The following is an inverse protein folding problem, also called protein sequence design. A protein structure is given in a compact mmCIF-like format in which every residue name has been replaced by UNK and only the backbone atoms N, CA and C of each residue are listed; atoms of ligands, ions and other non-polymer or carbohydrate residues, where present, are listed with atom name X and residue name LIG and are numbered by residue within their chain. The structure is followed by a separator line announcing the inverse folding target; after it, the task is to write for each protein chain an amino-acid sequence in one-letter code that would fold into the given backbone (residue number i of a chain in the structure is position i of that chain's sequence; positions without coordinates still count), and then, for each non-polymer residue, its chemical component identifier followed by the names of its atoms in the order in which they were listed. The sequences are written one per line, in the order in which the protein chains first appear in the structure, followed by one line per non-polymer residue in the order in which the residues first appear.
data_IF_289665926179
#
_entry.id   IF_289665926179
#
_cell.length_a   1.000
_cell.length_b   1.000
_cell.length_c   1.000
_cell.angle_alpha   90.00
_cell.angle_beta   90.00
_cell.angle_gamma   90.00
#
_symmetry.space_group_name_H-M   'P 1'
#
loop_
_entity.id
_entity.type
_entity.pdbx_description
1 polymer ?
#
# COMPACT_ATOMS: atom_id res chain seq x y z
N UNK A 1 -27.06 38.51 -16.23
CA UNK A 1 -27.07 39.44 -15.18
C UNK A 1 -26.73 39.23 -14.05
N UNK A 2 -26.48 40.40 -13.36
CA UNK A 2 -25.77 40.13 -11.97
C UNK A 2 -27.09 40.96 -11.02
N UNK A 3 -27.33 39.92 -9.97
CA UNK A 3 -28.09 40.51 -9.32
C UNK A 3 -28.53 40.14 -7.43
N UNK A 4 -28.77 40.70 -6.50
CA UNK A 4 -29.20 40.49 -5.54
C UNK A 4 -30.63 40.57 -4.91
N UNK A 5 -30.91 39.70 -4.79
CA UNK A 5 -32.90 39.41 -4.09
C UNK A 5 -32.35 38.18 -3.20
N UNK A 6 -33.79 39.13 -1.83
CA UNK A 6 -34.20 38.18 -1.29
C UNK A 6 -35.67 37.21 -2.10
N UNK A 7 -35.30 35.58 -1.66
CA UNK A 7 -36.93 35.01 -2.18
C UNK A 7 -36.74 33.94 -0.45
N UNK A 8 -37.92 34.69 0.07
CA UNK A 8 -38.16 33.86 1.09
C UNK A 8 -37.10 34.24 2.18
N UNK A 9 -36.57 32.53 2.55
CA UNK A 9 -35.70 32.44 3.59
C UNK A 9 -34.26 32.06 2.93
N UNK A 10 -33.99 32.70 1.74
CA UNK A 10 -32.82 32.05 1.16
C UNK A 10 -32.06 33.54 -0.21
N UNK A 11 -31.08 34.31 0.56
CA UNK A 11 -30.54 35.28 -0.58
C UNK A 11 -30.07 34.46 -2.16
N UNK A 12 -30.65 35.17 -2.67
CA UNK A 12 -30.39 34.67 -4.29
C UNK A 12 -29.17 35.74 -4.81
N UNK A 13 -28.25 35.17 -4.70
CA UNK A 13 -27.06 36.10 -5.38
C UNK A 13 -26.59 34.96 -7.32
N UNK A 14 -26.54 35.97 -7.18
CA UNK A 14 -26.31 35.72 -9.47
C UNK A 14 -25.30 36.80 -10.08
N UNK A 15 -24.12 36.39 -10.60
CA UNK A 15 -23.47 37.03 -11.43
C UNK A 15 -22.39 36.00 -12.13
N UNK A 16 -21.76 36.42 -13.12
CA UNK A 16 -21.03 35.70 -13.98
C UNK A 16 -19.21 34.97 -13.01
N UNK A 17 -19.41 36.25 -11.95
CA UNK A 17 -18.09 36.55 -11.03
C UNK A 17 -18.54 37.06 -9.87
N UNK A 18 -18.87 36.41 -8.34
CA UNK A 18 -18.82 36.97 -7.41
C UNK A 18 -17.22 37.16 -6.53
N UNK A 19 -16.97 38.21 -6.24
CA UNK A 19 -15.78 38.33 -5.94
C UNK A 19 -15.70 38.85 -4.22
N UNK A 20 -15.07 38.40 -3.26
CA UNK A 20 -14.97 38.37 -2.09
C UNK A 20 -13.49 39.17 -1.83
N UNK A 21 -13.71 40.24 -0.90
CA UNK A 21 -12.11 40.86 -0.38
C UNK A 21 -12.07 40.44 1.01
N UNK A 22 -12.95 39.98 1.14
CA UNK A 22 -12.78 39.65 2.94
C UNK A 22 -11.98 38.16 2.96
N UNK A 23 -10.88 37.94 4.13
CA UNK A 23 -10.52 36.99 4.67
C UNK A 23 -11.30 35.51 4.51
N UNK A 24 -12.70 35.81 4.87
CA UNK A 24 -13.56 34.69 5.71
C UNK A 24 -14.46 34.57 4.99
N UNK A 25 -15.13 33.57 4.80
CA UNK A 25 -16.37 33.06 4.40
C UNK A 25 -17.01 32.52 5.77
N UNK A 26 -17.78 32.92 6.44
CA UNK A 26 -18.67 32.30 7.59
C UNK A 26 -20.06 31.66 7.41
N UNK A 27 -20.07 30.30 8.05
CA UNK A 27 -21.30 29.91 7.67
C UNK A 27 -21.51 29.10 8.82
N UNK A 28 -22.15 30.10 9.61
CA UNK A 28 -22.97 30.14 11.00
C UNK A 28 -24.69 29.87 11.32
N UNK A 29 -25.01 29.09 11.98
CA UNK A 29 -26.11 29.22 12.71
C UNK A 29 -26.29 28.63 14.40
N UNK A 30 -26.38 29.21 15.27
CA UNK A 30 -26.55 29.40 16.33
C UNK A 30 -27.13 27.90 16.86
N UNK A 31 -28.41 28.00 16.52
CA UNK A 31 -29.36 26.25 16.69
C UNK A 31 -28.19 24.96 15.96
N UNK A 32 -27.46 25.25 15.52
CA UNK A 32 -26.47 23.95 14.84
C UNK A 32 -25.18 24.34 16.05
N UNK A 33 -25.00 24.75 16.56
CA UNK A 33 -23.17 25.12 17.17
C UNK A 33 -23.51 23.91 18.42
N UNK A 34 -22.70 23.73 18.47
CA UNK A 34 -22.19 22.06 19.46
C UNK A 34 -21.63 22.82 21.04
N UNK A 35 -20.83 24.52 20.41
CA UNK A 35 -20.18 25.03 21.54
C UNK A 35 -20.42 26.07 20.75
N UNK A 36 -20.11 27.14 22.56
CA UNK A 36 -20.02 28.74 22.34
C UNK A 36 -19.29 29.76 21.62
N UNK A 37 -18.38 29.09 20.35
CA UNK A 37 -17.39 30.02 20.14
C UNK A 37 -18.22 30.83 18.97
N UNK A 38 -17.49 32.55 19.27
CA UNK A 38 -17.79 33.27 18.45
C UNK A 38 -18.10 33.27 17.18
N UNK A 39 -16.77 33.00 16.83
CA UNK A 39 -16.90 32.45 15.13
C UNK A 39 -16.44 31.33 14.34
N UNK A 40 -17.12 31.23 13.10
CA UNK A 40 -17.37 29.85 12.61
C UNK A 40 -16.83 29.51 11.06
N UNK A 41 -15.71 29.77 11.03
CA UNK A 41 -15.01 30.37 9.65
C UNK A 41 -14.93 28.70 8.66
N UNK A 42 -15.80 28.65 7.62
CA UNK A 42 -15.96 27.61 6.49
C UNK A 42 -14.83 27.68 5.38
N UNK A 43 -14.46 28.13 4.95
CA UNK A 43 -13.32 28.92 3.80
C UNK A 43 -12.66 30.18 4.48
N UNK A 44 -10.85 29.79 4.18
CA UNK A 44 -10.09 30.63 4.88
C UNK A 44 -9.34 31.23 3.91
N UNK A 45 -9.36 32.16 3.35
CA UNK A 45 -7.58 32.64 2.45
C UNK A 45 -7.24 32.75 3.41
N UNK A 46 -5.89 31.62 3.63
CA UNK A 46 -4.94 31.54 4.45
C UNK A 46 -3.57 32.31 4.12
N UNK A 47 -2.78 32.22 5.13
CA UNK A 47 -1.30 33.06 5.59
C UNK A 47 -0.33 32.41 4.26
N UNK A 48 -0.53 30.95 3.65
CA UNK A 48 0.25 30.35 2.76
C UNK A 48 -0.12 31.07 1.64
N UNK A 49 -1.33 31.84 1.35
CA UNK A 49 -1.68 31.61 0.10
C UNK A 49 -2.89 30.43 -0.53
N UNK A 50 -3.56 29.49 0.38
CA UNK A 50 -4.06 28.50 0.73
C UNK A 50 -5.55 29.01 1.22
N UNK A 51 -6.48 27.65 0.65
CA UNK A 51 -7.90 27.81 0.94
C UNK A 51 -7.67 26.38 1.83
N UNK A 52 -8.22 27.11 3.18
CA UNK A 52 -7.96 26.43 4.44
C UNK A 52 -9.78 26.09 4.98
N UNK A 53 -9.73 24.71 4.53
CA UNK A 53 -11.41 24.31 4.98
C UNK A 53 -11.19 24.07 6.95
N UNK A 54 -12.50 24.88 7.75
CA UNK A 54 -12.47 24.70 9.05
C UNK A 54 -11.30 25.23 9.75
N UNK A 55 -10.74 26.16 9.61
CA UNK A 55 -9.89 27.03 10.14
C UNK A 55 -9.87 26.93 11.69
N UNK A 56 -8.49 26.64 12.07
CA UNK A 56 -8.72 26.95 13.65
C UNK A 56 -9.44 25.98 14.67
N UNK A 57 -10.28 24.82 13.69
CA UNK A 57 -11.24 24.13 14.31
C UNK A 57 -12.28 24.38 14.62
N UNK A 58 -12.68 25.58 14.20
CA UNK A 58 -14.09 26.52 14.26
C UNK A 58 -15.23 25.78 13.99
N UNK A 59 -14.94 24.71 13.59
CA UNK A 59 -15.94 23.41 13.45
C UNK A 59 -15.41 22.18 14.09
N UNK A 60 -15.91 22.14 15.21
CA UNK A 60 -15.13 21.08 16.42
C UNK A 60 -15.64 19.46 15.72
N UNK A 61 -16.75 19.44 15.11
CA UNK A 61 -17.05 17.90 14.23
C UNK A 61 -16.26 17.89 13.22
N UNK A 62 -15.28 18.65 12.47
CA UNK A 62 -14.99 18.27 11.30
C UNK A 62 -15.71 18.67 9.88
N UNK A 63 -15.03 18.54 9.22
CA UNK A 63 -15.52 18.52 7.67
C UNK A 63 -15.89 17.31 6.67
N UNK A 64 -17.59 17.27 6.44
CA UNK A 64 -17.46 15.62 6.39
C UNK A 64 -17.62 16.29 4.34
N UNK A 65 -16.38 15.36 3.45
CA UNK A 65 -16.81 15.86 2.26
C UNK A 65 -17.26 14.33 1.09
N UNK A 66 -18.82 14.84 1.38
CA UNK A 66 -19.57 13.47 0.57
C UNK A 66 -19.36 13.87 -1.27
N UNK A 67 -19.28 12.12 -1.56
CA UNK A 67 -19.05 11.95 -3.01
C UNK A 67 -17.75 13.02 -3.90
N UNK A 68 -16.53 12.50 -2.99
CA UNK A 68 -15.40 13.21 -3.44
C UNK A 68 -15.41 12.56 -4.54
N UNK A 69 -15.16 13.00 -6.16
CA UNK A 69 -14.73 12.36 -7.61
C UNK A 69 -12.65 12.68 -7.47
N UNK A 70 -12.68 12.98 -7.10
CA UNK A 70 -11.29 13.33 -7.34
C UNK A 70 -10.41 14.76 -6.42
N UNK A 71 -9.19 14.67 -6.02
CA UNK A 71 -8.20 15.58 -5.37
C UNK A 71 -7.02 15.74 -6.19
N UNK A 72 -7.09 16.42 -7.32
CA UNK A 72 -6.06 16.59 -8.53
C UNK A 72 -4.47 18.25 -7.40
N UNK A 73 -3.81 17.53 -7.43
CA UNK A 73 -2.90 18.74 -7.64
C UNK A 73 -2.22 19.07 -8.45
N UNK A 74 -1.54 20.29 -8.68
CA UNK A 74 -0.81 21.37 -10.06
C UNK A 74 0.39 20.82 -10.71
N UNK A 75 1.08 19.81 -9.85
CA UNK A 75 2.68 19.44 -10.16
C UNK A 75 2.83 17.95 -9.28
N UNK A 76 4.38 17.66 -10.11
CA UNK A 76 4.75 16.72 -9.65
C UNK A 76 5.12 16.48 -7.92
N UNK A 77 5.50 17.76 -7.34
CA UNK A 77 5.31 17.66 -5.65
C UNK A 77 4.13 17.86 -4.90
N UNK A 78 3.01 17.90 -5.36
CA UNK A 78 1.53 17.50 -4.87
C UNK A 78 1.94 16.40 -4.08
N UNK A 79 1.66 17.00 -2.82
CA UNK A 79 1.42 15.65 -1.52
C UNK A 79 0.19 15.39 -0.97
N UNK A 80 -0.74 14.57 -1.00
CA UNK A 80 -1.96 14.08 -0.35
C UNK A 80 -1.36 14.00 1.37
N UNK A 81 -1.22 14.61 2.43
CA UNK A 81 -0.34 14.66 3.65
C UNK A 81 -2.06 14.57 4.81
N UNK A 82 -2.11 12.92 5.00
CA UNK A 82 -2.87 12.23 6.01
C UNK A 82 -2.14 12.55 6.87
N UNK A 83 -2.46 13.21 7.96
CA UNK A 83 -2.39 13.25 9.32
C UNK A 83 -3.55 12.77 10.23
N UNK A 84 -3.69 11.02 10.21
CA UNK A 84 -3.99 10.45 10.94
C UNK A 84 -3.72 9.51 11.88
N UNK A 85 -4.17 9.35 13.16
CA UNK A 85 -4.18 7.89 14.17
C UNK A 85 -4.53 6.56 13.36
N UNK A 86 -5.47 6.80 12.55
CA UNK A 86 -5.94 5.62 11.57
C UNK A 86 -6.59 6.50 10.41
N UNK A 87 -5.58 5.24 9.04
CA UNK A 87 -6.27 5.48 7.94
C UNK A 87 -6.78 4.27 7.53
N UNK A 88 -8.28 4.84 7.17
CA UNK A 88 -9.49 3.22 7.00
C UNK A 88 -10.05 3.46 5.32
N UNK A 89 -9.58 2.97 4.82
CA UNK A 89 -9.91 2.70 3.31
C UNK A 89 -10.91 1.67 3.24
N UNK A 90 -12.30 2.04 2.58
CA UNK A 90 -13.35 0.70 2.20
C UNK A 90 -13.77 0.41 0.92
N UNK A 91 -12.65 0.99 0.26
CA UNK A 91 -12.61 0.84 -1.45
C UNK A 91 -11.90 -0.72 -1.43
N UNK A 92 -12.27 -1.43 -2.43
CA UNK A 92 -11.76 -2.72 -2.79
C UNK A 92 -9.95 -3.00 -3.35
N UNK A 93 -9.75 -1.99 -4.00
CA UNK A 93 -8.30 -1.49 -4.80
C UNK A 93 -7.43 -0.51 -3.90
N UNK A 94 -6.42 -0.77 -3.42
CA UNK A 94 -5.20 0.36 -3.04
C UNK A 94 -4.26 -0.15 -4.39
N UNK A 95 -4.26 1.31 -5.35
CA UNK A 95 -3.39 1.54 -6.54
C UNK A 95 -2.19 1.98 -6.42
N UNK A 96 -1.45 1.58 -6.56
CA UNK A 96 0.62 2.59 -6.58
C UNK A 96 0.54 3.00 -8.06
N UNK A 97 0.48 3.64 -8.83
CA UNK A 97 0.75 3.85 -10.40
C UNK A 97 1.97 5.15 -10.11
N UNK A 98 3.38 4.97 -10.19
CA UNK A 98 3.92 5.99 -9.92
C UNK A 98 4.29 7.03 -11.43
N UNK A 99 2.73 6.91 -12.28
CA UNK A 99 2.89 7.77 -13.34
C UNK A 99 3.60 7.27 -15.07
N UNK A 100 3.41 7.97 -15.78
CA UNK A 100 4.12 7.45 -17.71
C UNK A 100 5.72 6.83 -17.14
N UNK A 101 6.28 7.83 -16.10
CA UNK A 101 7.67 7.87 -16.43
C UNK A 101 8.01 6.74 -15.72
N UNK A 102 7.64 6.15 -14.61
CA UNK A 102 8.02 4.91 -14.01
C UNK A 102 7.19 3.89 -14.86
N UNK A 103 6.67 3.87 -15.35
CA UNK A 103 6.05 2.69 -16.15
C UNK A 103 7.32 1.67 -17.27
N UNK A 104 8.20 2.10 -17.06
CA UNK A 104 9.13 1.95 -18.41
C UNK A 104 8.67 1.60 -20.21
N UNK A 105 9.40 2.74 -20.50
CA UNK A 105 9.02 2.81 -22.27
C UNK A 105 9.75 1.11 -22.53
N UNK A 106 8.89 0.04 -22.37
CA UNK A 106 9.32 -0.83 -23.26
C UNK A 106 8.29 -0.77 -24.34
N UNK A 107 9.29 -0.63 -25.67
CA UNK A 107 8.98 -0.97 -26.62
C UNK A 107 8.37 -2.19 -27.13
N UNK A 108 7.03 -1.83 -27.75
CA UNK A 108 6.10 -2.78 -28.59
C UNK A 108 5.04 -3.47 -27.48
N UNK A 109 3.83 -2.68 -27.69
CA UNK A 109 2.67 -3.95 -27.70
C UNK A 109 2.30 -4.91 -26.39
N UNK A 110 0.96 -4.69 -25.81
CA UNK A 110 0.28 -5.03 -25.75
C UNK A 110 0.18 -6.07 -24.16
N UNK A 111 0.01 -5.37 -23.24
CA UNK A 111 -0.87 -5.96 -21.76
C UNK A 111 -1.37 -4.78 -21.30
N UNK A 112 -2.20 -3.71 -21.46
CA UNK A 112 -2.85 -2.46 -20.99
C UNK A 112 -3.54 -3.08 -19.59
N UNK A 113 -3.15 -3.29 -19.02
CA UNK A 113 -4.44 -3.68 -17.58
C UNK A 113 -3.97 -2.26 -17.10
N UNK A 114 -4.91 -1.56 -17.95
CA UNK A 114 -5.48 0.13 -16.81
C UNK A 114 -5.16 0.24 -15.70
N UNK A 115 -5.49 -0.96 -14.93
CA UNK A 115 -5.71 -0.39 -13.33
C UNK A 115 -4.00 -1.47 -12.72
N UNK A 116 -3.55 -0.80 -11.90
CA UNK A 116 -2.39 -1.02 -11.19
C UNK A 116 -2.44 -1.20 -9.44
N UNK A 117 -2.88 -2.46 -9.68
CA UNK A 117 -3.65 -3.08 -8.09
C UNK A 117 -2.39 -2.94 -7.29
N UNK A 118 -1.69 -2.62 -6.59
CA UNK A 118 -0.74 -3.45 -5.86
C UNK A 118 -1.45 -4.26 -4.21
N UNK A 119 -2.31 -3.62 -4.17
CA UNK A 119 -3.08 -4.76 -2.60
C UNK A 119 -4.55 -4.74 -3.50
N UNK A 120 -5.45 -5.85 -3.36
CA UNK A 120 -6.92 -6.21 -3.37
C UNK A 120 -7.16 -6.93 -2.18
N UNK A 121 -8.30 -6.51 -1.76
CA UNK A 121 -9.07 -7.71 -1.00
C UNK A 121 -9.87 -7.95 -1.92
N UNK A 122 -9.10 -9.43 -2.69
CA UNK A 122 -9.87 -11.03 -2.92
C UNK A 122 -10.92 -11.50 -2.65
N UNK A 123 -11.13 -12.29 -3.45
CA UNK A 123 -12.95 -13.17 -2.67
C UNK A 123 -12.42 -13.90 -1.60
N UNK A 124 -13.11 -14.17 -0.91
CA UNK A 124 -12.92 -15.18 0.69
C UNK A 124 -11.96 -14.80 0.99
N UNK A 125 -12.20 -12.95 1.39
CA UNK A 125 -11.13 -12.73 2.56
C UNK A 125 -9.89 -12.92 2.45
N UNK A 126 -9.42 -12.77 0.88
CA UNK A 126 -7.90 -12.99 0.96
C UNK A 126 -7.44 -11.30 0.58
N UNK A 127 -6.25 -10.91 1.16
CA UNK A 127 -5.38 -10.29 0.78
C UNK A 127 -4.42 -10.52 -0.48
N UNK A 128 -4.75 -9.90 -1.72
CA UNK A 128 -3.53 -10.24 -2.74
C UNK A 128 -2.62 -9.31 -3.24
N UNK A 129 -1.24 -9.58 -3.39
CA UNK A 129 -0.70 -8.48 -3.56
C UNK A 129 -0.44 -9.20 -5.35
N UNK A 130 0.12 -7.70 -5.70
CA UNK A 130 -0.07 -7.83 -7.04
C UNK A 130 -1.00 -8.51 -8.02
N UNK A 131 -2.31 -8.32 -7.76
CA UNK A 131 -3.59 -9.08 -8.04
C UNK A 131 -3.37 -9.13 -9.65
N UNK A 132 -3.97 -10.20 -10.72
CA UNK A 132 -3.56 -10.20 -11.92
C UNK A 132 -1.97 -9.62 -13.03
N UNK A 133 -1.15 -9.74 -12.03
CA UNK A 133 0.14 -9.63 -12.46
C UNK A 133 0.21 -7.85 -13.20
N UNK A 134 -0.43 -6.80 -12.38
CA UNK A 134 -0.47 -5.78 -12.98
C UNK A 134 0.92 -4.62 -12.81
N UNK A 135 1.86 -5.43 -12.11
CA UNK A 135 3.19 -5.31 -12.23
C UNK A 135 3.73 -6.18 -12.36
N UNK A 136 4.01 -6.60 -13.86
CA UNK A 136 4.91 -7.28 -14.39
C UNK A 136 6.39 -7.70 -14.18
N UNK A 137 7.04 -6.27 -12.83
CA UNK A 137 8.26 -7.12 -12.28
C UNK A 137 8.20 -7.34 -11.30
N UNK A 138 6.99 -8.27 -10.82
CA UNK A 138 6.33 -8.08 -9.11
C UNK A 138 6.89 -7.07 -8.20
N UNK A 139 6.35 -7.71 -7.13
CA UNK A 139 6.15 -7.18 -5.97
C UNK A 139 7.06 -7.35 -5.05
N UNK A 140 8.47 -6.75 -4.38
CA UNK A 140 9.43 -6.88 -3.60
C UNK A 140 9.21 -6.69 -2.16
N UNK A 141 9.10 -7.44 -1.40
CA UNK A 141 9.12 -7.69 0.57
C UNK A 141 10.34 -7.40 0.65
N UNK A 142 10.75 -6.18 0.74
CA UNK A 142 12.13 -6.19 1.97
C UNK A 142 12.02 -6.40 3.41
N UNK A 143 12.35 -7.23 3.98
CA UNK A 143 12.49 -7.13 5.35
C UNK A 143 11.89 -8.59 6.04
N UNK A 144 11.41 -9.13 7.44
CA UNK A 144 11.41 -10.30 7.52
C UNK A 144 9.65 -10.01 7.69
N UNK A 145 9.12 -11.50 6.48
CA UNK A 145 7.44 -11.37 6.89
C UNK A 145 7.51 -12.70 8.16
N UNK A 146 6.25 -11.89 8.52
CA UNK A 146 5.92 -12.97 9.62
C UNK A 146 4.35 -13.84 9.60
N UNK A 147 4.69 -14.70 9.51
CA UNK A 147 3.29 -16.17 8.89
C UNK A 147 3.03 -16.86 9.75
N UNK A 148 2.18 -16.27 11.07
CA UNK A 148 2.23 -17.40 12.27
C UNK A 148 1.40 -18.74 12.04
N UNK A 149 0.86 -18.99 10.86
CA UNK A 149 -0.27 -20.35 10.87
C UNK A 149 0.46 -20.68 9.06
N UNK A 150 2.01 -20.01 9.13
CA UNK A 150 2.74 -21.22 8.01
C UNK A 150 2.31 -20.46 6.62
N UNK A 151 3.21 -20.95 5.71
CA UNK A 151 3.08 -20.41 4.55
C UNK A 151 3.28 -21.58 3.46
N UNK A 152 2.03 -21.20 2.45
CA UNK A 152 2.22 -22.54 1.16
C UNK A 152 2.82 -21.45 -0.18
N UNK A 153 3.26 -22.26 -0.64
CA UNK A 153 3.77 -21.50 -1.94
C UNK A 153 3.33 -22.84 -2.84
N UNK A 154 3.51 -22.01 -4.14
CA UNK A 154 2.88 -23.26 -5.13
C UNK A 154 2.20 -24.46 -4.82
N UNK A 155 1.20 -24.12 -4.08
CA UNK A 155 0.54 -25.69 -3.34
C UNK A 155 1.36 -26.35 -2.37
N UNK A 156 2.75 -26.34 -1.79
CA UNK A 156 3.24 -26.69 -1.51
C UNK A 156 3.36 -26.34 0.48
N UNK A 157 3.42 -26.75 1.25
CA UNK A 157 3.59 -26.31 2.68
C UNK A 157 5.09 -26.18 2.70
N UNK A 158 5.21 -24.76 3.32
CA UNK A 158 6.73 -24.63 3.11
C UNK A 158 7.71 -25.18 4.11
N UNK A 159 6.79 -25.61 5.57
CA UNK A 159 7.26 -25.91 6.94
C UNK A 159 7.71 -27.61 6.45
N UNK A 160 6.30 -28.74 5.89
CA UNK A 160 6.81 -29.70 5.72
C UNK A 160 7.87 -29.99 4.65
N UNK A 161 7.98 -29.12 3.48
CA UNK A 161 8.86 -29.32 2.85
C UNK A 161 10.02 -29.20 3.11
N UNK A 162 10.89 -28.12 4.36
CA UNK A 162 11.67 -28.34 5.15
C UNK A 162 11.96 -29.21 5.50
N UNK A 163 11.23 -29.91 6.33
CA UNK A 163 11.29 -31.19 7.51
C UNK A 163 11.97 -32.20 6.49
N UNK A 164 11.34 -32.88 5.52
CA UNK A 164 11.49 -33.34 4.25
C UNK A 164 13.28 -33.33 3.61
N UNK A 165 13.06 -31.98 3.57
CA UNK A 165 14.86 -31.72 3.17
C UNK A 165 15.61 -31.92 4.22
N UNK A 166 15.49 -31.88 5.19
CA UNK A 166 16.36 -31.77 6.73
C UNK A 166 16.51 -33.09 7.17
N UNK A 167 15.25 -33.74 6.67
CA UNK A 167 15.55 -35.53 6.84
C UNK A 167 16.52 -35.88 5.68
N UNK A 168 16.13 -35.50 4.45
CA UNK A 168 17.24 -35.96 3.18
C UNK A 168 18.84 -35.85 3.56
N UNK A 169 18.81 -34.22 3.98
CA UNK A 169 19.70 -33.95 4.32
C UNK A 169 20.84 -34.82 5.62
N UNK A 170 20.27 -35.29 6.68
CA UNK A 170 20.25 -36.46 7.66
C UNK A 170 20.83 -38.07 7.35
N UNK A 171 20.15 -38.47 6.68
CA UNK A 171 20.16 -39.52 5.87
C UNK A 171 21.64 -39.67 5.10
N UNK A 172 21.61 -38.84 3.95
CA UNK A 172 22.44 -38.75 3.12
C UNK A 172 23.92 -38.41 4.58
N UNK A 173 23.85 -37.91 5.11
CA UNK A 173 25.27 -37.86 6.28
C UNK A 173 25.15 -39.15 6.75
N UNK A 174 24.52 -39.84 6.83
CA UNK A 174 24.69 -41.12 7.77
C UNK A 174 25.30 -41.90 6.08
N UNK A 175 24.88 -42.16 5.08
CA UNK A 175 25.06 -42.78 4.25
C UNK A 175 26.37 -42.55 3.62
N UNK A 176 27.42 -41.15 3.29
CA UNK A 176 28.26 -40.25 3.48
C UNK A 176 29.67 -41.28 4.60
N UNK A 177 28.80 -40.96 5.88
CA UNK A 177 29.56 -41.53 7.47
C UNK A 177 30.06 -43.23 6.62
N UNK A 178 29.35 -43.82 6.16
CA UNK A 178 29.41 -45.11 6.41
C UNK A 178 30.29 -45.65 5.17
N UNK A 179 29.94 -45.05 4.12
CA UNK A 179 30.65 -44.77 2.65
C UNK A 179 32.14 -44.40 3.12
N UNK A 180 32.74 -43.69 4.05
CA UNK A 180 33.98 -43.35 4.29
C UNK A 180 34.60 -44.51 5.07
N UNK A 181 33.54 -44.80 6.14
CA UNK A 181 34.23 -45.79 6.82
C UNK A 181 34.71 -47.09 6.24
N UNK A 182 33.81 -47.53 5.31
CA UNK A 182 34.12 -48.56 4.11
C UNK A 182 35.55 -48.71 3.30
N UNK A 183 35.38 -47.38 3.00
CA UNK A 183 36.62 -46.97 1.75
C UNK A 183 37.91 -47.31 3.00
N UNK A 184 37.75 -46.41 3.84
CA UNK A 184 39.16 -46.55 5.06
C UNK A 184 39.55 -48.03 5.14
N UNK A 185 38.74 -48.99 5.37
CA UNK A 185 38.61 -50.19 5.89
C UNK A 185 39.38 -50.57 4.48
N UNK A 186 38.81 -50.59 3.22
CA UNK A 186 39.40 -51.29 2.14
C UNK A 186 40.69 -50.66 1.64
N UNK A 187 40.91 -49.09 2.00
CA UNK A 187 42.39 -48.94 2.18
C UNK A 187 43.15 -49.60 2.81
N UNK A 188 43.13 -50.06 4.23
CA UNK A 188 43.70 -50.57 4.53
C UNK A 188 44.24 -51.72 4.84
N UNK A 189 42.78 -52.91 4.21
CA UNK A 189 43.05 -53.73 3.74
C UNK A 189 43.77 -53.78 2.29
N UNK A 190 44.02 -53.30 1.25
CA UNK A 190 44.68 -52.71 -0.01
C UNK A 190 46.50 -52.66 0.34
N UNK A 191 46.85 -51.24 1.67
CA UNK A 191 48.42 -51.60 1.96
C UNK A 191 48.44 -52.91 2.78
N UNK A 192 48.03 -53.33 3.58
CA UNK A 192 48.77 -54.72 4.32
C UNK A 192 48.70 -56.26 2.63
N UNK A 193 47.69 -56.34 2.02
CA UNK A 193 47.92 -57.35 0.87
C UNK A 193 49.19 -56.61 -0.17
N UNK A 194 49.45 -55.32 -0.32
CA UNK A 194 50.48 -54.70 -0.89
C UNK A 194 52.10 -55.20 0.02
N UNK A 195 51.82 -54.87 1.25
CA UNK A 195 52.87 -55.55 1.95
C UNK A 195 53.05 -56.70 1.92
N UNK A 196 52.47 -57.74 2.13
CA UNK A 196 52.61 -59.29 1.69
C UNK A 196 53.13 -59.61 0.00
N UNK A 197 53.09 -58.82 -0.78
CA UNK A 197 53.29 -59.45 -2.21
C UNK A 197 55.15 -58.23 -2.47
N UNK A 198 55.52 -57.65 -1.98
CA UNK A 198 56.35 -57.22 -1.62
C UNK A 198 57.57 -57.62 -1.04
N UNK A 199 58.68 -58.82 -1.52
CA UNK A 199 59.45 -59.64 -1.31
C UNK A 199 60.59 -58.73 0.08
#
# INVERSE_FOLDING_TARGET
MTDIRFEGDIIHLEGLVVRATANDLILDAAARRRTNTPFRRALVHDFDDGLTLNWDHDYPGGVSVNACKQISGFDNRDWLIVRSRIHQQFGTDFMLDGGADRRGRIFGSLRRNPFRRALVHGFGDTLVLNWDRDYTGGVVVNGRVTMPDGAVVAGQDVAATLTSLQGQVTALTTELTAATAAIADLTARVTALESEVTP
#
